data_IF_623656653488
#
_entry.id   IF_623656653488
#
_cell.length_a   1.000
_cell.length_b   1.000
_cell.length_c   1.000
_cell.angle_alpha   90.00
_cell.angle_beta   90.00
_cell.angle_gamma   90.00
#
_symmetry.space_group_name_H-M   'P 1'
#
loop_
_entity.id
_entity.type
_entity.pdbx_description
1 polymer ?
#
# COMPACT_ATOMS: atom_id res chain seq x y z
N UNK A 1 -10.12 17.91 10.77
CA UNK A 1 -9.62 16.85 11.58
C UNK A 1 -8.06 16.76 11.10
N UNK A 2 -7.18 17.06 11.15
CA UNK A 2 -5.93 16.58 10.82
C UNK A 2 -5.96 14.78 10.71
N UNK A 3 -6.54 14.13 9.43
CA UNK A 3 -6.06 12.68 9.41
C UNK A 3 -4.73 12.19 9.65
N UNK A 4 -4.70 11.60 10.26
CA UNK A 4 -3.45 10.68 10.77
C UNK A 4 -2.79 9.80 9.44
N UNK A 5 -2.14 9.81 8.88
CA UNK A 5 -1.61 8.87 8.17
C UNK A 5 -1.22 7.40 8.81
N UNK A 6 -1.41 6.38 8.39
CA UNK A 6 -0.89 5.05 8.60
C UNK A 6 0.45 4.49 7.88
N UNK A 7 0.89 3.54 8.46
CA UNK A 7 2.51 3.36 8.12
C UNK A 7 2.37 1.78 7.94
N UNK A 8 2.32 1.38 6.81
CA UNK A 8 2.72 0.16 6.65
C UNK A 8 4.23 -0.97 5.54
N UNK A 9 4.33 -1.86 5.67
CA UNK A 9 5.92 -2.48 4.59
C UNK A 9 4.96 -2.99 3.67
N UNK A 10 5.06 -2.67 2.66
CA UNK A 10 5.29 -3.64 1.19
C UNK A 10 5.36 -4.86 1.02
N UNK A 11 4.76 -5.97 1.15
CA UNK A 11 4.61 -7.15 1.18
C UNK A 11 5.09 -8.05 -0.26
N UNK A 12 4.27 -7.52 -1.00
CA UNK A 12 3.82 -7.72 -2.30
C UNK A 12 3.80 -6.69 -3.27
N UNK A 13 4.03 -6.66 -4.45
CA UNK A 13 3.83 -5.41 -5.67
C UNK A 13 3.09 -6.27 -6.60
N UNK A 14 1.68 -5.87 -7.20
CA UNK A 14 2.11 -6.52 -9.09
C UNK A 14 2.65 -5.65 -10.09
N UNK A 15 2.27 -6.25 -11.12
CA UNK A 15 3.35 -5.63 -12.52
C UNK A 15 2.86 -4.51 -12.91
N UNK A 16 2.24 -3.14 -12.40
CA UNK A 16 1.34 -2.36 -12.59
C UNK A 16 0.58 -2.37 -13.80
N UNK A 17 0.37 -1.47 -14.39
CA UNK A 17 -0.18 -1.14 -15.85
C UNK A 17 1.01 -1.31 -16.44
N UNK A 18 0.64 -1.34 -18.00
CA UNK A 18 1.96 -1.41 -18.94
C UNK A 18 2.26 -0.11 -19.44
N UNK A 19 1.45 1.00 -19.45
CA UNK A 19 1.45 2.36 -18.84
C UNK A 19 2.48 3.08 -17.77
N UNK A 20 1.67 2.32 -16.35
CA UNK A 20 2.08 2.62 -15.58
C UNK A 20 3.05 1.82 -14.82
N UNK A 21 4.18 1.71 -14.52
CA UNK A 21 4.35 0.61 -13.61
C UNK A 21 4.67 1.09 -12.54
N UNK A 22 4.39 0.27 -11.74
CA UNK A 22 4.55 -0.01 -10.10
C UNK A 22 6.33 0.95 -9.89
N UNK A 23 6.38 2.04 -9.21
CA UNK A 23 7.30 2.42 -8.01
C UNK A 23 7.85 1.71 -7.12
N UNK A 24 6.96 1.58 -5.95
CA UNK A 24 6.91 1.04 -5.10
C UNK A 24 7.59 -0.76 -5.18
N UNK A 25 8.43 -1.04 -4.03
CA UNK A 25 9.23 -2.34 -3.80
C UNK A 25 8.74 -2.75 -2.73
N UNK A 26 8.72 -4.09 -2.62
CA UNK A 26 8.80 -5.53 -1.40
C UNK A 26 10.19 -4.65 -0.80
N UNK A 27 9.47 -4.12 0.78
CA UNK A 27 10.30 -4.51 1.65
C UNK A 27 10.03 -2.74 1.79
N UNK A 28 9.49 -2.21 1.01
CA UNK A 28 9.49 -0.46 1.35
C UNK A 28 8.32 -0.09 1.99
N UNK A 29 9.15 0.78 3.71
CA UNK A 29 7.95 1.15 4.33
C UNK A 29 7.46 2.62 3.38
N UNK A 30 6.34 2.75 3.94
CA UNK A 30 4.85 3.63 3.29
C UNK A 30 4.20 4.40 4.16
N UNK A 31 3.50 5.43 3.94
CA UNK A 31 2.96 5.97 4.85
C UNK A 31 1.04 6.29 3.30
N UNK A 32 0.41 5.98 4.15
CA UNK A 32 -1.13 6.17 3.28
C UNK A 32 -1.90 6.22 3.83
N UNK A 33 -3.48 6.56 3.26
CA UNK A 33 -4.68 7.11 4.17
C UNK A 33 -5.28 5.93 5.00
N UNK A 34 -5.70 6.69 5.63
CA UNK A 34 -6.36 5.34 7.52
C UNK A 34 -7.74 4.61 6.36
N UNK A 35 -8.50 5.37 5.29
CA UNK A 35 -9.61 4.49 4.40
C UNK A 35 -8.95 4.37 3.23
N UNK A 36 -7.98 4.19 2.77
CA UNK A 36 -7.14 3.52 1.55
C UNK A 36 -7.02 2.55 1.47
N UNK A 37 -7.53 1.45 0.72
CA UNK A 37 -7.56 0.35 0.31
C UNK A 37 -8.55 -0.98 0.96
N UNK A 38 -8.15 -2.23 0.78
CA UNK A 38 -9.52 -3.16 0.80
C UNK A 38 -8.59 -4.09 1.85
N UNK A 39 -9.11 -4.59 2.91
CA UNK A 39 -8.81 -5.43 4.22
C UNK A 39 -8.65 -6.64 3.31
N UNK A 40 -8.04 -7.64 3.37
CA UNK A 40 -8.02 -9.43 3.00
C UNK A 40 -7.71 -10.16 4.27
N UNK A 41 -8.08 -11.25 4.26
CA UNK A 41 -7.39 -12.25 5.33
C UNK A 41 -6.92 -13.43 4.75
N UNK A 42 -5.67 -13.72 4.22
CA UNK A 42 -4.92 -14.74 3.65
C UNK A 42 -3.84 -15.48 4.36
N UNK A 43 -4.45 -16.96 4.85
CA UNK A 43 -3.88 -18.18 5.57
C UNK A 43 -3.99 -17.44 7.28
N UNK A 44 -4.80 -16.98 7.44
CA UNK A 44 -4.57 -16.43 8.88
C UNK A 44 -4.12 -15.21 9.04
N UNK A 45 -4.02 -14.90 7.82
CA UNK A 45 -2.79 -13.01 8.01
C UNK A 45 -3.79 -12.42 7.31
N UNK A 46 -3.84 -11.20 8.38
CA UNK A 46 -4.24 -9.94 7.19
C UNK A 46 -3.38 -9.06 6.43
N UNK A 47 -3.89 -8.58 5.39
CA UNK A 47 -3.04 -7.65 4.85
C UNK A 47 -3.75 -6.56 3.81
N UNK A 48 -3.54 -5.61 3.42
CA UNK A 48 -4.25 -4.46 3.20
C UNK A 48 -3.64 -4.44 1.45
N UNK A 49 -4.21 -4.59 0.83
CA UNK A 49 -4.29 -4.11 -0.94
C UNK A 49 -5.37 -3.13 -1.23
N UNK A 50 -4.20 -2.00 -1.65
CA UNK A 50 -4.89 -1.01 -2.11
C UNK A 50 -3.89 -0.02 -3.54
N UNK A 51 -4.02 1.05 -4.46
CA UNK A 51 -2.98 1.46 -4.98
C UNK A 51 -2.38 1.98 -4.86
N UNK A 52 -1.13 1.87 -5.83
CA UNK A 52 -0.23 2.67 -5.53
C UNK A 52 -0.18 4.58 -5.22
N UNK A 53 -1.62 5.08 -5.78
CA UNK A 53 -1.91 6.49 -6.29
C UNK A 53 -2.33 6.95 -4.71
N UNK A 54 -2.64 6.11 -3.63
CA UNK A 54 -3.41 6.00 -2.64
C UNK A 54 -2.34 6.01 -1.20
N UNK A 55 -0.42 5.86 -1.69
CA UNK A 55 0.49 5.86 -1.24
C UNK A 55 0.64 7.26 -1.12
N UNK A 56 1.51 8.16 -0.04
CA UNK A 56 1.88 9.76 0.20
C UNK A 56 3.08 10.03 0.15
N UNK A 57 3.68 8.93 0.69
CA UNK A 57 5.69 8.52 0.70
C UNK A 57 5.66 7.09 1.16
N UNK A 58 7.18 7.05 0.43
CA UNK A 58 7.71 6.19 0.81
C UNK A 58 8.89 6.61 2.08
N UNK A 59 9.16 5.71 2.77
CA UNK A 59 9.65 6.27 4.43
C UNK A 59 10.79 5.44 5.07
#
# INVERSE_FOLDING_TARGET
AKEKPQKGIIVAVGEGKKDEPITVKVGDSVLYGKYSGTEISIEGKDYLIMREADIFAIV
#
